data_IF_559111575486
#
_entry.id   IF_559111575486
#
_cell.length_a   1.000
_cell.length_b   1.000
_cell.length_c   1.000
_cell.angle_alpha   90.00
_cell.angle_beta   90.00
_cell.angle_gamma   90.00
#
_symmetry.space_group_name_H-M   'P 1'
#
loop_
_entity.id
_entity.type
_entity.pdbx_description
1 polymer ?
#
# COMPACT_ATOMS: atom_id res chain seq x y z
N UNK A 1 -48.06 -34.20 16.90
CA UNK A 1 -47.28 -33.40 17.96
C UNK A 1 -45.74 -33.56 16.84
N UNK A 2 -45.58 -32.30 16.19
CA UNK A 2 -44.61 -32.03 15.28
C UNK A 2 -43.00 -31.72 15.74
N UNK A 3 -42.52 -32.18 15.70
CA UNK A 3 -40.78 -31.73 16.05
C UNK A 3 -39.73 -31.54 14.82
N UNK A 4 -39.88 -30.57 14.41
CA UNK A 4 -38.90 -29.88 13.26
C UNK A 4 -37.28 -29.53 13.58
N UNK A 5 -36.62 -30.30 13.29
CA UNK A 5 -34.98 -29.88 13.77
C UNK A 5 -34.83 -28.87 12.88
N UNK A 6 -34.35 -28.08 13.69
CA UNK A 6 -34.00 -26.72 12.61
C UNK A 6 -32.63 -26.95 12.73
N UNK A 7 -31.90 -26.73 11.56
CA UNK A 7 -30.53 -26.76 10.92
C UNK A 7 -29.89 -25.19 11.25
N UNK A 8 -29.28 -24.55 12.29
CA UNK A 8 -28.75 -23.46 12.41
C UNK A 8 -27.17 -23.43 11.75
N UNK A 9 -27.62 -23.13 10.24
CA UNK A 9 -26.12 -22.85 9.57
C UNK A 9 -25.73 -21.28 10.39
N UNK A 10 -24.10 -21.95 10.85
CA UNK A 10 -23.87 -20.14 11.38
C UNK A 10 -22.83 -19.63 10.10
N UNK A 11 -23.30 -18.62 9.29
CA UNK A 11 -22.20 -18.09 8.76
C UNK A 11 -21.37 -17.12 9.31
N UNK A 12 -20.72 -17.67 9.39
CA UNK A 12 -18.97 -16.81 9.27
C UNK A 12 -18.68 -16.15 8.08
N UNK A 13 -19.18 -14.67 8.32
CA UNK A 13 -18.41 -13.83 7.94
C UNK A 13 -17.04 -13.40 8.38
N UNK A 14 -16.12 -14.00 7.52
CA UNK A 14 -14.83 -13.39 7.45
C UNK A 14 -14.85 -12.09 7.15
N UNK A 15 -14.64 -10.71 7.39
CA UNK A 15 -14.04 -9.57 7.41
C UNK A 15 -12.67 -9.75 7.02
N UNK A 16 -12.96 -9.89 5.47
CA UNK A 16 -11.43 -10.09 4.88
C UNK A 16 -11.31 -8.28 4.96
N UNK A 17 -10.27 -7.57 6.56
CA UNK A 17 -9.92 -5.95 5.33
C UNK A 17 -9.79 -5.95 4.62
N UNK A 18 -10.29 -5.64 3.68
CA UNK A 18 -9.73 -4.75 1.99
C UNK A 18 -9.10 -3.66 2.39
N UNK A 19 -7.66 -4.17 2.64
CA UNK A 19 -6.39 -3.20 1.86
C UNK A 19 -6.76 -1.80 0.98
N UNK A 20 -7.12 -0.82 1.39
CA UNK A 20 -7.32 0.20 0.49
C UNK A 20 -6.38 0.19 -0.11
N UNK A 21 -6.21 0.13 -1.53
CA UNK A 21 -5.12 0.75 -2.27
C UNK A 21 -4.95 1.85 -2.95
N UNK A 22 -3.54 2.42 -2.76
CA UNK A 22 -2.91 3.58 -3.35
C UNK A 22 -4.11 4.11 -4.62
N UNK A 23 -4.28 5.50 -4.87
CA UNK A 23 -5.08 6.14 -6.14
C UNK A 23 -4.86 6.44 -7.01
N UNK A 24 -4.89 6.48 -8.27
CA UNK A 24 -4.09 6.84 -9.40
C UNK A 24 -4.99 8.09 -10.05
N UNK A 25 -4.42 9.10 -10.22
CA UNK A 25 -5.37 10.09 -10.85
C UNK A 25 -4.09 11.15 -11.58
N UNK A 26 -4.74 11.34 -12.37
CA UNK A 26 -4.00 11.80 -13.44
C UNK A 26 -2.65 11.52 -13.75
N UNK A 27 -2.28 10.34 -13.34
CA UNK A 27 -0.73 9.86 -13.44
C UNK A 27 0.35 10.22 -12.04
N UNK A 28 -0.75 10.95 -10.72
CA UNK A 28 -0.15 10.93 -9.73
C UNK A 28 -0.47 9.37 -8.80
N UNK A 29 0.59 9.27 -8.01
CA UNK A 29 -0.02 8.33 -7.03
C UNK A 29 -0.17 8.78 -5.63
N UNK A 30 -1.90 9.17 -5.06
CA UNK A 30 -2.13 9.16 -4.05
C UNK A 30 -2.11 7.89 -2.77
N UNK A 31 -1.05 8.49 -2.00
CA UNK A 31 -1.62 7.72 -1.17
C UNK A 31 -3.02 6.98 -0.07
N UNK A 32 -2.59 6.15 0.79
CA UNK A 32 -3.69 6.18 1.60
C UNK A 32 -3.82 7.28 2.63
N UNK A 33 -2.65 8.06 2.69
CA UNK A 33 -2.42 9.65 3.80
C UNK A 33 -2.85 10.65 3.19
N UNK A 34 -1.84 11.21 3.55
CA UNK A 34 -1.74 12.83 2.62
C UNK A 34 -0.58 13.09 1.48
N UNK A 35 0.46 12.18 1.60
CA UNK A 35 1.01 11.61 0.82
C UNK A 35 0.70 11.56 -1.04
N UNK A 36 1.62 12.32 -1.71
CA UNK A 36 1.19 12.03 -3.03
C UNK A 36 2.83 11.59 -3.30
N UNK A 37 2.75 10.44 -4.30
CA UNK A 37 4.01 9.60 -5.10
C UNK A 37 4.64 10.16 -6.32
N UNK A 38 5.02 11.54 -6.93
CA UNK A 38 5.32 11.52 -7.91
C UNK A 38 6.69 10.85 -8.74
N UNK A 39 7.35 9.89 -8.02
CA UNK A 39 8.34 8.79 -8.78
C UNK A 39 8.66 8.09 -7.51
N UNK A 40 9.00 6.47 -7.39
CA UNK A 40 9.39 6.10 -8.65
C UNK A 40 7.51 6.17 -9.33
N UNK A 41 7.32 5.33 -10.65
CA UNK A 41 6.53 5.04 -11.07
C UNK A 41 5.94 3.69 -10.80
N UNK A 42 4.73 3.02 -10.59
CA UNK A 42 4.71 1.79 -10.13
C UNK A 42 5.19 0.74 -10.88
N UNK A 43 5.58 -0.29 -10.38
CA UNK A 43 6.41 -1.33 -11.32
C UNK A 43 8.14 -1.33 -11.95
N UNK A 44 8.34 0.19 -11.94
CA UNK A 44 9.88 0.96 -11.96
C UNK A 44 10.39 -0.21 -11.79
N UNK A 45 11.92 -0.11 -12.06
CA UNK A 45 12.86 -1.08 -12.42
C UNK A 45 14.09 -0.31 -11.33
N UNK A 46 14.35 -0.77 -10.12
CA UNK A 46 15.26 -0.42 -9.26
C UNK A 46 16.79 -0.92 -9.51
N UNK A 47 17.45 -0.62 -9.85
CA UNK A 47 19.34 -1.33 -10.33
C UNK A 47 19.92 -1.20 -8.46
N UNK A 48 20.30 -2.86 -8.37
CA UNK A 48 21.09 -2.48 -6.78
C UNK A 48 22.84 -2.30 -7.35
N UNK A 49 23.41 -1.23 -6.56
CA UNK A 49 24.18 -0.80 -6.66
C UNK A 49 24.26 0.62 -7.31
N UNK A 50 23.37 0.99 -7.47
CA UNK A 50 22.63 2.36 -8.14
C UNK A 50 21.47 3.35 -7.20
N UNK A 51 21.77 4.68 -7.32
CA UNK A 51 20.64 5.47 -6.85
C UNK A 51 19.14 5.50 -7.46
N UNK A 52 18.02 5.23 -6.82
CA UNK A 52 16.88 5.24 -7.04
C UNK A 52 16.28 6.77 -6.47
N UNK A 53 15.44 7.30 -7.60
CA UNK A 53 15.22 8.74 -7.08
C UNK A 53 13.84 8.36 -6.33
N UNK A 54 13.03 8.85 -5.46
CA UNK A 54 12.24 8.95 -5.16
C UNK A 54 11.68 10.55 -4.44
N UNK A 55 10.49 10.84 -5.23
CA UNK A 55 9.96 12.00 -4.88
C UNK A 55 8.36 12.08 -4.67
N UNK A 56 8.30 12.72 -3.79
CA UNK A 56 6.91 12.62 -3.06
C UNK A 56 6.30 14.08 -2.45
N UNK A 57 5.13 14.44 -3.07
CA UNK A 57 4.97 15.48 -2.96
C UNK A 57 3.80 15.62 -1.33
N UNK A 58 4.43 16.93 -0.39
CA UNK A 58 3.90 16.86 0.75
C UNK A 58 2.69 17.87 0.86
N UNK A 59 2.30 19.05 -0.19
CA UNK A 59 1.80 19.80 -0.04
C UNK A 59 0.31 19.41 -0.25
N UNK A 60 0.01 17.81 -0.61
CA UNK A 60 -1.59 17.58 -1.51
C UNK A 60 -2.11 17.93 -2.16
N UNK A 61 -1.54 18.50 -3.07
CA UNK A 61 -1.50 19.41 -4.74
C UNK A 61 -1.70 20.75 -4.21
N UNK A 62 -1.31 21.26 -3.34
CA UNK A 62 -1.16 22.84 -2.92
C UNK A 62 -2.42 23.06 -2.31
N UNK A 63 -3.31 21.93 -1.45
CA UNK A 63 -4.46 22.22 -0.70
C UNK A 63 -4.04 21.87 0.91
N UNK A 64 -3.45 21.70 1.21
CA UNK A 64 -2.42 21.76 2.38
C UNK A 64 -1.30 22.71 2.54
N UNK A 65 -1.59 23.25 4.06
CA UNK A 65 -0.70 24.74 4.38
C UNK A 65 1.40 24.12 4.36
N UNK A 66 1.76 24.79 4.31
CA UNK A 66 3.39 24.31 4.01
C UNK A 66 3.80 23.88 5.47
N UNK A 67 3.31 24.50 6.65
CA UNK A 67 3.75 24.19 7.57
C UNK A 67 3.24 22.88 8.28
N UNK A 68 2.12 22.32 7.74
CA UNK A 68 1.28 20.84 7.49
C UNK A 68 2.62 19.88 7.68
N UNK A 69 3.34 20.21 6.52
CA UNK A 69 4.47 19.01 6.29
C UNK A 69 5.49 19.68 7.00
N UNK A 70 5.91 20.41 8.47
CA UNK A 70 6.83 20.19 8.99
C UNK A 70 6.33 19.26 10.43
N UNK A 71 7.47 18.37 10.78
CA UNK A 71 7.51 17.68 11.99
C UNK A 71 6.75 18.68 13.22
N UNK A 72 5.46 18.18 14.13
CA UNK A 72 5.51 18.71 15.59
C UNK A 72 4.45 19.88 14.63
N UNK A 73 4.13 20.14 13.96
CA UNK A 73 3.13 21.64 13.50
C UNK A 73 1.86 21.11 14.11
N UNK A 74 0.96 22.47 14.61
CA UNK A 74 -0.57 22.65 15.26
C UNK A 74 -1.23 22.36 14.15
N UNK A 75 -1.01 22.00 13.08
CA UNK A 75 -2.04 22.29 11.55
C UNK A 75 -3.05 20.51 12.13
N UNK A 76 -4.64 21.33 12.17
CA UNK A 76 -5.37 20.37 12.35
C UNK A 76 -5.07 19.34 11.21
N UNK A 77 -4.75 19.43 9.65
CA UNK A 77 -4.69 18.20 9.00
C UNK A 77 -3.25 18.17 8.25
N UNK A 78 -2.20 17.47 9.00
CA UNK A 78 -0.65 17.75 9.22
C UNK A 78 -0.22 16.06 8.90
N UNK A 79 1.03 16.07 8.65
CA UNK A 79 2.55 15.01 8.76
C UNK A 79 2.42 14.91 10.08
N UNK A 80 2.57 14.00 10.59
CA UNK A 80 3.65 13.50 11.67
C UNK A 80 4.58 12.75 11.95
N UNK A 81 5.10 11.78 10.46
CA UNK A 81 6.43 11.26 9.98
C UNK A 81 5.38 10.45 8.29
N UNK A 82 6.62 10.33 7.88
CA UNK A 82 6.65 9.61 6.64
C UNK A 82 8.18 8.62 6.36
N UNK A 83 7.44 7.77 7.05
CA UNK A 83 8.75 6.42 6.40
C UNK A 83 8.26 5.70 5.22
N UNK A 84 9.82 5.31 5.01
CA UNK A 84 9.44 3.89 4.05
C UNK A 84 10.24 3.19 3.86
N UNK A 85 10.14 1.87 3.76
CA UNK A 85 10.41 0.61 3.68
C UNK A 85 10.92 0.13 2.49
N UNK A 86 11.67 -0.74 2.01
CA UNK A 86 11.95 -1.52 0.85
C UNK A 86 11.36 -3.15 1.67
N UNK A 87 10.24 -3.42 1.09
CA UNK A 87 9.91 -4.76 1.50
C UNK A 87 9.27 -6.00 0.74
N UNK A 88 9.74 -7.08 0.99
CA UNK A 88 9.15 -8.08 0.39
C UNK A 88 9.27 -9.31 1.12
N UNK A 89 8.23 -10.24 0.96
CA UNK A 89 7.55 -11.40 1.62
C UNK A 89 8.14 -12.61 0.65
N UNK A 90 8.76 -12.39 -0.52
CA UNK A 90 8.72 -13.17 -1.11
C UNK A 90 10.31 -13.90 -0.86
N UNK A 91 11.33 -12.40 -0.84
CA UNK A 91 12.65 -12.61 -0.51
C UNK A 91 13.13 -12.46 1.07
N UNK A 92 12.01 -12.18 1.82
CA UNK A 92 12.16 -12.08 3.37
C UNK A 92 12.96 -10.77 3.71
N UNK A 93 12.78 -9.60 2.36
CA UNK A 93 13.82 -8.72 2.88
C UNK A 93 12.69 -7.41 4.05
N UNK A 94 12.87 -6.49 4.09
CA UNK A 94 12.67 -5.35 4.68
C UNK A 94 13.27 -4.29 5.08
N UNK A 95 14.28 -3.58 3.95
CA UNK A 95 14.64 -2.34 3.87
C UNK A 95 14.68 -1.40 4.74
N UNK A 96 15.35 -0.56 5.74
CA UNK A 96 15.03 0.95 5.89
C UNK A 96 15.39 1.78 4.70
N UNK A 97 14.33 2.58 3.48
CA UNK A 97 14.84 3.49 2.62
C UNK A 97 14.65 5.15 3.41
N UNK A 98 13.76 5.12 4.20
CA UNK A 98 14.00 6.57 4.70
C UNK A 98 13.11 6.28 6.44
N UNK A 99 13.43 6.58 7.72
CA UNK A 99 12.92 6.46 8.70
C UNK A 99 12.78 7.81 9.40
N UNK A 100 11.54 7.78 10.38
CA UNK A 100 10.72 8.47 11.45
C UNK A 100 10.78 9.62 10.74
N UNK A 101 10.70 11.49 11.12
CA UNK A 101 10.32 12.33 10.20
C UNK A 101 11.43 12.65 9.45
N UNK A 102 12.18 12.45 9.15
CA UNK A 102 13.86 12.30 8.53
C UNK A 102 13.66 13.42 7.25
N UNK A 103 12.50 12.36 6.46
CA UNK A 103 11.88 12.51 5.21
C UNK A 103 11.70 13.84 4.65
N UNK A 104 10.52 14.08 5.85
CA UNK A 104 9.80 15.25 5.53
C UNK A 104 10.87 16.49 6.26
N UNK A 105 11.76 16.49 6.91
CA UNK A 105 13.15 17.58 7.27
C UNK A 105 13.76 17.66 6.25
N UNK A 106 13.80 17.18 5.01
CA UNK A 106 14.51 17.25 4.19
C UNK A 106 13.99 18.71 2.83
N UNK A 107 14.92 19.26 2.44
CA UNK A 107 14.57 20.59 1.51
C UNK A 107 13.46 21.37 2.02
N UNK A 108 13.75 22.11 3.16
CA UNK A 108 13.28 22.86 3.66
C UNK A 108 12.17 24.29 2.87
N UNK A 109 11.21 23.87 3.42
CA UNK A 109 10.17 24.93 2.03
C UNK A 109 9.71 24.21 0.79
N UNK A 110 10.76 22.72 0.49
CA UNK A 110 9.93 22.32 -0.43
C UNK A 110 8.44 22.12 -0.77
N UNK A 111 7.54 21.90 -1.07
CA UNK A 111 6.29 21.33 -1.35
C UNK A 111 6.40 19.26 -1.76
N UNK A 112 7.99 19.19 -2.31
CA UNK A 112 8.64 18.03 -2.88
C UNK A 112 9.96 17.75 -2.12
N UNK A 113 9.51 16.34 -1.37
CA UNK A 113 10.88 15.73 -0.99
C UNK A 113 11.46 14.58 -1.49
N UNK A 114 12.89 14.79 -1.87
CA UNK A 114 13.74 14.25 -2.68
C UNK A 114 14.52 13.19 -2.07
N UNK A 115 14.42 11.98 -2.05
CA UNK A 115 15.60 11.19 -1.23
C UNK A 115 16.19 9.69 -2.56
N UNK A 116 17.33 10.60 -1.96
CA UNK A 116 18.45 9.51 -2.89
C UNK A 116 18.66 8.04 -2.06
N UNK A 117 17.95 7.08 -3.00
CA UNK A 117 17.83 5.43 -2.20
C UNK A 117 19.06 4.88 -2.62
N UNK A 118 20.10 4.85 -2.03
CA UNK A 118 21.01 4.13 -2.61
C UNK A 118 20.68 2.17 -2.23
N UNK A 119 20.48 1.59 -3.88
CA UNK A 119 20.21 0.30 -3.76
C UNK A 119 20.78 -1.07 -3.18
N UNK A 120 21.09 -1.69 -2.43
CA UNK A 120 21.97 -2.26 -1.92
C UNK A 120 22.17 -3.30 -2.85
N UNK A 121 23.31 -3.78 -3.30
CA UNK A 121 23.74 -4.92 -4.09
C UNK A 121 23.67 -6.62 -3.20
N UNK A 122 23.11 -6.48 -1.95
CA UNK A 122 22.68 -7.55 -0.86
C UNK A 122 21.33 -8.06 -1.44
N UNK A 123 20.73 -7.05 -2.00
CA UNK A 123 19.11 -6.98 -2.23
C UNK A 123 18.87 -8.18 -3.29
N UNK A 124 18.06 -9.45 -2.69
CA UNK A 124 18.10 -10.31 -3.86
C UNK A 124 17.45 -9.57 -5.12
N UNK A 125 17.19 -10.17 -6.30
CA UNK A 125 16.07 -9.22 -7.32
C UNK A 125 15.07 -10.60 -7.34
N UNK A 126 13.70 -9.38 -7.92
CA UNK A 126 12.70 -9.72 -7.65
C UNK A 126 11.63 -8.57 -7.34
N UNK A 127 10.52 -9.08 -7.05
CA UNK A 127 9.02 -8.15 -6.76
C UNK A 127 9.06 -7.22 -5.31
N UNK A 128 9.37 -5.89 -5.20
CA UNK A 128 8.90 -5.48 -3.75
C UNK A 128 7.89 -4.54 -3.68
N UNK A 129 7.82 -3.80 -2.76
CA UNK A 129 6.92 -2.89 -2.40
C UNK A 129 8.35 -1.38 -1.62
N UNK A 130 7.80 -0.42 -2.21
CA UNK A 130 8.35 0.84 -1.33
C UNK A 130 7.29 1.09 -0.69
N UNK A 131 7.42 1.03 0.45
CA UNK A 131 5.97 0.80 1.62
C UNK A 131 6.13 2.03 2.42
N UNK A 132 5.12 2.62 2.13
CA UNK A 132 5.06 4.16 2.57
C UNK A 132 4.21 3.81 4.09
N UNK A 133 4.91 4.29 5.03
CA UNK A 133 4.05 4.30 6.11
C UNK A 133 3.68 6.11 7.20
N UNK A 134 2.99 6.34 6.92
CA UNK A 134 2.64 7.56 7.33
C UNK A 134 1.68 8.04 8.78
N UNK A 135 2.13 8.43 9.98
CA UNK A 135 1.54 9.22 10.93
C UNK A 135 1.14 10.28 10.31
N UNK A 136 -0.06 10.50 10.41
CA UNK A 136 -0.91 12.10 9.91
C UNK A 136 -1.93 12.33 11.12
N UNK A 137 -2.17 13.51 11.51
CA UNK A 137 -3.75 14.26 11.32
C UNK A 137 -4.44 14.59 10.51
N UNK A 138 -5.97 14.08 10.44
CA UNK A 138 -6.75 14.93 9.54
C UNK A 138 -8.05 15.26 10.38
N UNK A 139 -7.88 16.94 10.20
CA UNK A 139 -9.30 17.65 10.89
C UNK A 139 -8.74 17.16 12.47
N UNK A 140 -7.68 17.79 13.10
CA UNK A 140 -7.63 17.11 14.35
C UNK A 140 -7.45 15.63 14.97
N UNK A 141 -7.55 14.61 14.22
CA UNK A 141 -7.97 12.71 14.39
C UNK A 141 -6.79 12.58 13.82
N UNK A 142 -5.71 11.30 14.55
CA UNK A 142 -4.24 10.58 14.26
C UNK A 142 -5.07 9.79 13.12
N UNK A 143 -4.46 9.74 12.36
CA UNK A 143 -4.27 8.07 12.15
C UNK A 143 -3.26 7.83 11.28
N UNK A 144 -3.19 6.52 10.91
CA UNK A 144 -1.94 5.74 10.30
C UNK A 144 -2.17 4.89 9.14
N UNK A 145 -1.64 4.94 8.24
CA UNK A 145 -1.83 4.52 6.68
C UNK A 145 -0.57 3.81 5.95
N UNK A 146 -0.89 3.06 5.67
CA UNK A 146 0.20 2.14 4.75
C UNK A 146 0.03 2.35 3.48
N UNK A 147 0.71 2.22 2.66
CA UNK A 147 0.72 2.31 1.16
C UNK A 147 1.88 1.55 0.65
N UNK A 148 1.35 0.34 0.13
CA UNK A 148 2.70 -0.03 -0.70
C UNK A 148 2.97 0.11 -2.25
N UNK A 149 3.71 0.48 -2.95
CA UNK A 149 3.90 1.01 -4.48
C UNK A 149 4.87 -0.15 -4.80
N UNK A 150 4.27 -0.90 -5.62
CA UNK A 150 4.98 -1.95 -6.50
C UNK A 150 6.20 -1.44 -7.28
N UNK A 151 7.47 -2.15 -7.01
CA UNK A 151 8.44 -2.10 -8.03
C UNK A 151 9.72 -2.90 -7.78
N UNK A 152 10.72 -3.41 -8.86
CA UNK A 152 11.62 -4.20 -9.51
C UNK A 152 12.37 -3.92 -9.11
N UNK A 153 13.09 -4.83 -7.96
CA UNK A 153 14.65 -4.85 -7.87
C UNK A 153 15.54 -5.58 -8.94
N UNK A 154 16.35 -5.32 -9.70
CA UNK A 154 17.36 -5.45 -10.69
C UNK A 154 18.76 -5.86 -9.91
N UNK A 155 19.14 -6.91 -9.93
CA UNK A 155 20.60 -7.36 -9.07
C UNK A 155 21.17 -8.29 -10.04
N UNK A 156 22.37 -8.42 -11.11
CA UNK A 156 22.81 -9.71 -11.45
C UNK A 156 23.92 -10.11 -10.93
N UNK A 157 24.31 -9.39 -9.46
CA UNK A 157 25.69 -9.35 -9.02
C UNK A 157 25.55 -9.03 -7.58
N UNK A 158 24.39 -10.38 -7.05
CA UNK A 158 23.69 -10.43 -5.72
C UNK A 158 25.43 -10.74 -4.37
N UNK A 159 25.87 -9.71 -3.95
CA UNK A 159 27.04 -9.55 -3.03
C UNK A 159 27.02 -10.50 -1.71
N UNK A 160 26.14 -10.89 -1.40
CA UNK A 160 25.70 -11.67 -0.26
C UNK A 160 24.52 -11.61 0.73
N UNK A 161 24.27 -11.40 1.69
CA UNK A 161 22.66 -11.64 2.87
C UNK A 161 23.06 -10.06 3.07
N UNK A 162 21.91 -9.49 3.29
CA UNK A 162 21.94 -8.11 3.65
C UNK A 162 21.50 -7.94 5.38
N UNK A 163 22.32 -7.20 5.66
CA UNK A 163 23.24 -7.41 7.17
C UNK A 163 22.62 -6.04 7.66
N UNK A 164 23.09 -4.92 6.77
CA UNK A 164 22.97 -3.71 7.59
C UNK A 164 21.77 -3.30 6.86
N UNK A 165 21.00 -2.07 7.54
CA UNK A 165 19.85 -1.57 7.34
C UNK A 165 18.18 -2.15 7.30
N UNK A 166 19.06 -3.78 7.92
CA UNK A 166 17.63 -4.66 7.79
C UNK A 166 16.78 -5.08 9.41
N UNK A 167 15.25 -4.89 8.83
CA UNK A 167 14.50 -4.87 9.98
C UNK A 167 13.86 -6.17 9.86
N UNK A 168 13.35 -6.67 11.10
CA UNK A 168 12.57 -7.71 11.01
C UNK A 168 11.74 -7.46 10.30
N UNK A 169 10.94 -9.25 9.54
CA UNK A 169 9.92 -8.65 8.55
C UNK A 169 8.14 -8.58 9.27
N UNK A 170 7.58 -7.77 9.46
CA UNK A 170 6.58 -7.99 9.72
C UNK A 170 5.71 -8.98 9.48
N UNK A 171 4.13 -9.96 10.21
CA UNK A 171 3.81 -10.46 9.30
C UNK A 171 2.29 -9.55 8.64
N UNK A 172 2.23 -10.13 7.17
CA UNK A 172 0.73 -9.44 6.38
C UNK A 172 -0.59 -10.33 6.96
N UNK A 173 -1.62 -9.10 6.22
CA UNK A 173 -1.63 -8.01 5.90
C UNK A 173 -0.78 -6.93 7.76
N UNK A 174 -0.47 -5.72 7.56
CA UNK A 174 -0.05 -5.07 8.68
C UNK A 174 -1.27 -4.33 9.13
N UNK A 175 -1.35 -3.99 10.52
CA UNK A 175 -2.35 -3.06 10.72
C UNK A 175 -2.27 -1.39 10.84
N UNK A 176 -3.88 -0.97 9.80
CA UNK A 176 -3.78 0.00 8.81
C UNK A 176 -4.76 0.65 9.44
N UNK A 177 -4.98 1.78 9.77
CA UNK A 177 -6.11 2.60 10.11
C UNK A 177 -5.89 4.16 9.60
N UNK A 178 -6.36 3.69 8.00
CA UNK A 178 -6.49 5.13 6.93
C UNK A 178 -7.34 5.87 7.11
N UNK A 179 -7.86 7.69 6.95
CA UNK A 179 -8.96 8.23 7.03
C UNK A 179 -9.45 7.30 5.85
N UNK A 180 -10.79 7.12 5.47
CA UNK A 180 -12.25 6.55 5.07
C UNK A 180 -11.88 6.85 3.30
N UNK A 181 -11.77 8.40 3.06
CA UNK A 181 -11.50 9.10 2.02
C UNK A 181 -10.59 9.74 1.54
N UNK A 182 -9.06 9.72 1.15
CA UNK A 182 -7.86 10.83 1.05
C UNK A 182 -9.05 11.94 1.21
N UNK A 183 -8.60 13.21 2.21
CA UNK A 183 -9.16 14.29 1.89
C UNK A 183 -8.42 15.21 1.08
N UNK A 184 -8.16 14.70 0.20
CA UNK A 184 -7.17 15.47 -1.10
C UNK A 184 -8.06 15.17 -2.25
N UNK A 185 -8.75 14.11 -2.27
CA UNK A 185 -10.22 13.61 -3.23
C UNK A 185 -11.24 13.92 -2.89
N UNK A 186 -11.65 14.91 -4.44
CA UNK A 186 -13.55 15.29 -3.75
C UNK A 186 -13.94 14.20 -4.41
N UNK A 187 -14.15 12.73 -3.83
CA UNK A 187 -15.31 11.88 -3.91
C UNK A 187 -15.61 11.81 -5.64
N UNK A 188 -14.76 11.82 -6.43
CA UNK A 188 -15.02 11.87 -7.92
C UNK A 188 -14.49 10.68 -8.51
N UNK A 189 -14.92 9.56 -8.88
CA UNK A 189 -14.90 7.68 -9.26
C UNK A 189 -13.49 7.81 -9.63
N UNK A 190 -12.64 7.71 -8.21
CA UNK A 190 -11.50 7.10 -8.65
C UNK A 190 -11.03 6.15 -8.74
N UNK A 191 -10.11 5.61 -9.94
CA UNK A 191 -9.31 4.88 -10.18
C UNK A 191 -8.34 3.49 -8.74
N UNK A 192 -9.02 3.24 -7.91
CA UNK A 192 -8.47 2.34 -6.88
C UNK A 192 -7.85 1.33 -7.83
N UNK A 193 -6.61 1.18 -8.07
CA UNK A 193 -5.68 -0.01 -8.68
C UNK A 193 -5.13 -0.43 -7.23
N UNK A 194 -5.96 -1.73 -6.86
CA UNK A 194 -4.81 -1.99 -6.24
C UNK A 194 -3.64 -3.60 -6.76
N UNK A 195 -2.42 -3.00 -6.37
CA UNK A 195 -1.39 -2.99 -6.97
C UNK A 195 -0.71 -4.63 -6.11
N UNK A 196 -0.21 -5.44 -7.02
CA UNK A 196 -0.09 -6.74 -5.85
C UNK A 196 1.32 -6.18 -4.81
N UNK A 197 0.58 -6.83 -4.17
CA UNK A 197 1.73 -6.54 -2.99
C UNK A 197 2.72 -8.01 -3.11
N UNK A 198 3.49 -7.89 -3.18
CA UNK A 198 5.05 -8.61 -3.27
C UNK A 198 4.93 -9.97 -1.54
N UNK A 199 3.74 -10.44 -2.03
CA UNK A 199 3.09 -10.96 -1.08
C UNK A 199 3.93 -12.15 -0.87
N UNK A 200 4.14 -13.81 -0.49
CA UNK A 200 5.44 -14.90 -1.13
C UNK A 200 3.92 -16.01 -1.19
N UNK A 201 2.70 -15.59 -1.86
CA UNK A 201 2.07 -17.09 -1.95
C UNK A 201 1.56 -16.34 -3.71
N UNK A 202 1.80 -17.21 -4.26
CA UNK A 202 1.36 -17.40 -5.78
C UNK A 202 -0.33 -17.38 -5.74
N UNK A 203 -0.36 -16.83 -7.26
CA UNK A 203 -1.72 -16.88 -7.43
C UNK A 203 -2.74 -15.70 -6.81
N UNK A 204 -2.81 -14.69 -7.30
CA UNK A 204 -4.00 -13.64 -7.64
C UNK A 204 -4.93 -14.69 -9.04
N UNK A 205 -5.39 -15.46 -8.79
CA UNK A 205 -6.53 -15.61 -10.18
C UNK A 205 -7.43 -14.53 -10.06
N UNK A 206 -6.99 -13.88 -11.37
CA UNK A 206 -8.17 -12.81 -12.21
C UNK A 206 -9.50 -13.53 -12.35
N UNK A 207 -10.39 -13.74 -11.30
CA UNK A 207 -11.57 -13.95 -11.72
C UNK A 207 -12.15 -12.90 -12.96
N UNK A 208 -12.39 -12.70 -14.18
CA UNK A 208 -12.83 -11.75 -15.24
C UNK A 208 -14.20 -12.50 -14.74
N UNK A 209 -15.12 -11.98 -13.81
CA UNK A 209 -16.42 -12.33 -14.13
C UNK A 209 -17.06 -11.88 -15.71
N UNK A 210 -17.41 -13.20 -16.47
CA UNK A 210 -18.03 -13.21 -17.54
C UNK A 210 -19.26 -13.23 -17.39
N UNK A 211 -20.20 -11.85 -17.74
CA UNK A 211 -21.94 -12.15 -17.72
C UNK A 211 -22.21 -13.02 -19.26
N UNK A 212 -22.31 -14.35 -18.82
CA UNK A 212 -23.32 -14.87 -19.72
C UNK A 212 -24.17 -16.28 -19.41
N UNK A 213 -25.85 -15.96 -18.69
CA UNK A 213 -26.42 -16.40 -18.08
C UNK A 213 -26.63 -18.01 -18.49
N UNK A 214 -27.23 -18.49 -17.16
CA UNK A 214 -27.88 -19.94 -17.44
C UNK A 214 -28.74 -20.02 -17.26
N UNK A 215 -30.10 -20.26 -17.54
CA UNK A 215 -31.62 -20.90 -17.31
C UNK A 215 -31.53 -22.08 -16.36
N UNK A 216 -32.11 -21.81 -15.30
CA UNK A 216 -32.31 -23.54 -14.55
C UNK A 216 -33.87 -24.38 -15.18
N UNK A 217 -33.32 -25.20 -15.79
CA UNK A 217 -34.79 -25.91 -16.05
C UNK A 217 -34.89 -27.23 -14.74
N UNK A 218 -35.76 -27.41 -13.78
CA UNK A 218 -36.11 -28.22 -13.12
C UNK A 218 -36.70 -29.21 -13.90
N UNK A 219 -36.08 -30.45 -13.22
CA UNK A 219 -36.49 -31.24 -13.55
C UNK A 219 -36.80 -32.48 -12.74
N UNK A 220 -38.21 -32.51 -12.65
CA UNK A 220 -39.22 -33.63 -11.07
C UNK A 220 -38.56 -35.06 -11.53
N UNK A 221 -37.93 -35.80 -10.63
CA UNK A 221 -37.64 -36.98 -10.26
C UNK A 221 -38.87 -37.74 -9.55
N UNK A 222 -39.83 -38.56 -9.58
CA UNK A 222 -40.34 -38.95 -8.68
C UNK A 222 -39.89 -40.49 -9.05
N UNK A 223 -39.80 -40.71 -7.32
CA UNK A 223 -39.32 -42.04 -7.17
C UNK A 223 -40.37 -43.44 -6.57
N UNK A 224 -40.85 -44.10 -7.33
CA UNK A 224 -41.53 -45.21 -6.59
C UNK A 224 -40.42 -45.59 -5.97
N UNK A 225 -40.98 -46.54 -4.57
CA UNK A 225 -41.12 -47.61 -3.84
C UNK A 225 -41.44 -47.13 -2.59
#
# INVERSE_FOLDING_TARGET
MHSTLVLSAALLTSLLGYARAQTLVNGQIFTNGLAIVDAPEPESPMHAGSVTQIAIDVSGDGKLDQSASIPGSDEATRFDSLEIYLVSYQTKQNLTVSSGPGLLTQEQGSTVKHWNYNVSTCIPPGSYNLTFYEASHINGQPYFSITPLPVIVMNDHQTGACSNDTNQLQAFPQKSSPYPQSPLLNGSAVSTQAFATATGSNSATLAFASPFGLTLLASLSLFLM
#
